data_IF_051027954977
#
_entry.id   IF_051027954977
#
_cell.length_a   1.000
_cell.length_b   1.000
_cell.length_c   1.000
_cell.angle_alpha   90.00
_cell.angle_beta   90.00
_cell.angle_gamma   90.00
#
_symmetry.space_group_name_H-M   'P 1'
#
loop_
_entity.id
_entity.type
_entity.pdbx_description
1 polymer ?
#
# COMPACT_ATOMS: atom_id res chain seq x y z
N UNK A 1 -4.12 -8.82 7.15
CA UNK A 1 -3.94 -8.75 8.65
C UNK A 1 -4.59 -8.41 9.24
N UNK A 2 -5.31 -8.52 10.71
CA UNK A 2 -6.05 -7.58 11.57
C UNK A 2 -4.83 -6.72 12.08
N UNK A 3 -5.58 -5.42 12.28
CA UNK A 3 -4.57 -3.95 12.86
C UNK A 3 -3.38 -4.69 14.12
N UNK A 4 -2.23 -4.64 14.38
CA UNK A 4 -1.34 -4.64 15.03
C UNK A 4 -0.11 -3.42 15.18
N UNK A 5 -0.23 -2.60 15.70
CA UNK A 5 0.51 -1.57 15.62
C UNK A 5 2.20 -1.79 16.20
N UNK A 6 2.44 -2.77 16.84
CA UNK A 6 3.96 -3.84 16.91
C UNK A 6 4.10 -4.23 15.87
N UNK A 7 3.33 -5.24 14.92
CA UNK A 7 3.46 -5.54 13.63
C UNK A 7 3.53 -4.78 12.55
N UNK A 8 2.91 -3.76 12.51
CA UNK A 8 3.45 -2.55 11.20
C UNK A 8 4.80 -1.86 11.42
N UNK A 9 5.16 -1.32 12.96
CA UNK A 9 6.23 -1.15 13.08
C UNK A 9 7.47 -1.65 12.93
N UNK A 10 7.59 -2.75 13.30
CA UNK A 10 8.22 -4.26 13.14
C UNK A 10 8.63 -4.61 11.77
N UNK A 11 7.38 -4.34 10.58
CA UNK A 11 7.45 -4.27 9.03
C UNK A 11 7.79 -3.07 8.25
N UNK A 12 7.98 -1.70 9.26
CA UNK A 12 8.03 -0.90 9.13
C UNK A 12 7.05 0.10 7.99
N UNK A 13 6.25 -0.17 8.53
CA UNK A 13 4.63 0.51 7.57
C UNK A 13 4.28 1.76 8.44
N UNK A 14 4.21 2.53 8.27
CA UNK A 14 4.26 3.68 8.46
C UNK A 14 2.48 4.77 8.44
N UNK A 15 2.51 4.53 7.35
CA UNK A 15 0.82 5.38 6.37
C UNK A 15 -0.16 4.07 6.32
N UNK A 16 -1.37 4.80 7.36
CA UNK A 16 -2.37 4.10 6.89
C UNK A 16 -3.54 4.91 5.42
N UNK A 17 -3.90 4.21 4.88
CA UNK A 17 -5.05 4.97 3.83
C UNK A 17 -6.30 4.35 3.44
N UNK A 18 -7.38 4.58 3.18
CA UNK A 18 -8.28 4.05 3.09
C UNK A 18 -8.90 4.14 1.28
N UNK A 19 -9.11 2.63 0.76
CA UNK A 19 -9.24 2.81 -0.78
C UNK A 19 -10.54 3.40 -0.97
N UNK A 20 -11.16 3.89 -2.00
CA UNK A 20 -12.63 3.94 -1.50
C UNK A 20 -13.94 3.03 -1.84
N UNK A 21 -13.31 2.03 -1.83
CA UNK A 21 -14.43 0.50 -1.73
C UNK A 21 -14.18 0.71 0.11
N UNK A 22 -13.47 0.85 1.41
CA UNK A 22 -13.11 1.10 2.45
C UNK A 22 -12.53 0.21 2.67
N UNK A 23 -11.40 -0.02 1.89
CA UNK A 23 -10.49 -1.13 2.59
C UNK A 23 -9.43 -0.37 3.18
N UNK A 24 -8.59 -0.37 4.57
CA UNK A 24 -8.18 0.07 5.15
C UNK A 24 -6.35 -0.75 4.42
N UNK A 25 -5.62 0.50 4.23
CA UNK A 25 -3.74 0.01 3.61
C UNK A 25 -2.87 0.12 4.85
N UNK A 26 -1.96 -0.45 5.30
CA UNK A 26 -0.87 0.35 5.81
C UNK A 26 0.43 -0.15 4.94
N UNK A 27 1.02 1.11 4.67
CA UNK A 27 1.90 1.02 3.58
C UNK A 27 3.11 1.96 4.27
N UNK A 28 4.34 1.42 3.74
CA UNK A 28 5.77 1.67 4.26
C UNK A 28 6.40 2.92 3.56
N UNK A 29 5.83 3.50 2.54
CA UNK A 29 5.95 4.88 2.06
C UNK A 29 4.75 5.76 1.83
N UNK A 30 4.56 6.98 1.67
CA UNK A 30 4.04 7.86 1.82
C UNK A 30 2.97 7.18 0.60
N UNK A 31 1.80 6.72 0.48
CA UNK A 31 0.94 6.67 -1.00
C UNK A 31 0.32 8.07 -1.25
N UNK A 32 0.04 7.30 -2.59
CA UNK A 32 -0.68 8.63 -3.59
C UNK A 32 -2.18 7.83 -4.17
N UNK A 33 -2.97 9.22 -3.96
CA UNK A 33 -4.16 8.81 -4.53
C UNK A 33 -3.94 8.13 -6.03
N UNK A 34 -5.16 7.34 -6.54
CA UNK A 34 -5.16 7.16 -7.72
C UNK A 34 -7.09 6.72 -8.02
N UNK A 35 -6.89 7.28 -9.13
CA UNK A 35 -8.74 7.38 -9.45
C UNK A 35 -8.68 7.03 -11.19
N UNK A 36 -8.76 5.66 -11.29
CA UNK A 36 -8.84 5.27 -12.65
C UNK A 36 -10.40 4.84 -13.08
N UNK A 37 -10.15 5.62 -14.35
CA UNK A 37 -11.49 5.69 -15.08
C UNK A 37 -12.76 4.37 -14.59
N UNK A 38 -12.21 3.11 -14.64
CA UNK A 38 -12.64 1.84 -14.29
C UNK A 38 -12.58 0.88 -13.63
N UNK A 39 -12.09 1.83 -12.26
CA UNK A 39 -12.45 0.86 -11.00
C UNK A 39 -12.25 1.91 -10.18
N UNK A 40 -12.94 1.10 -8.51
CA UNK A 40 -12.68 2.16 -7.76
C UNK A 40 -11.43 2.40 -7.81
N UNK A 41 -11.38 3.56 -6.70
CA UNK A 41 -10.21 5.02 -6.81
C UNK A 41 -9.26 3.43 -5.31
N UNK A 42 -8.45 4.16 -5.17
CA UNK A 42 -7.25 3.45 -4.24
C UNK A 42 -6.24 4.29 -4.41
N UNK A 43 -5.06 3.80 -3.03
CA UNK A 43 -3.91 4.06 -3.44
C UNK A 43 -2.65 3.69 -3.64
N UNK A 44 -1.66 3.67 -3.96
CA UNK A 44 -0.56 3.25 -4.23
C UNK A 44 0.97 3.93 -3.72
N UNK A 45 1.70 3.12 -4.06
CA UNK A 45 3.58 3.84 -3.64
C UNK A 45 3.98 4.62 -4.52
N UNK A 46 4.39 5.91 -4.36
CA UNK A 46 4.22 6.88 -5.98
C UNK A 46 5.54 5.94 -6.16
N UNK A 47 6.75 5.08 -5.73
CA UNK A 47 8.12 5.15 -5.79
C UNK A 47 7.72 3.57 -7.04
N UNK A 48 6.72 2.94 -6.84
CA UNK A 48 6.33 1.96 -7.52
C UNK A 48 6.03 2.12 -9.43
N UNK A 49 5.86 0.86 -10.08
CA UNK A 49 5.91 1.08 -11.25
C UNK A 49 3.85 1.73 -11.08
N UNK A 50 3.71 2.17 -12.18
CA UNK A 50 2.46 2.89 -12.41
C UNK A 50 1.48 1.45 -13.18
N UNK A 51 0.23 1.36 -12.40
CA UNK A 51 -0.43 0.25 -12.75
C UNK A 51 -0.88 0.38 -14.36
N UNK A 52 -1.11 -0.78 -15.44
CA UNK A 52 -1.27 -0.80 -16.59
C UNK A 52 -2.81 -0.41 -16.72
N UNK A 53 -2.78 0.85 -17.37
CA UNK A 53 -4.18 1.05 -17.74
C UNK A 53 -5.12 -0.04 -18.55
N UNK A 54 -6.06 -0.38 -18.25
CA UNK A 54 -6.73 -1.59 -19.09
C UNK A 54 -8.15 -1.05 -19.38
N UNK A 55 -8.63 -1.29 -20.48
CA UNK A 55 -9.78 -0.72 -20.66
C UNK A 55 -10.71 -2.13 -20.89
N UNK A 56 -12.48 -1.68 -21.37
CA UNK A 56 -13.00 -2.71 -22.13
C UNK A 56 -12.58 -3.40 -23.03
N UNK A 57 -11.79 -2.93 -23.98
CA UNK A 57 -11.36 -3.75 -25.33
C UNK A 57 -9.94 -3.49 -25.48
N UNK A 58 -9.17 -3.76 -24.30
CA UNK A 58 -8.01 -4.10 -23.53
C UNK A 58 -7.76 -5.53 -24.41
N UNK A 59 -6.57 -5.67 -25.01
CA UNK A 59 -5.89 -6.87 -25.79
C UNK A 59 -5.87 -7.81 -24.47
N UNK A 60 -5.96 -9.08 -24.54
CA UNK A 60 -5.58 -10.33 -23.33
C UNK A 60 -4.55 -10.00 -22.85
N UNK A 61 -3.39 -9.46 -23.73
CA UNK A 61 -1.50 -8.95 -23.42
C UNK A 61 -2.12 -7.99 -22.32
N UNK A 62 -2.23 -6.84 -22.83
CA UNK A 62 -2.52 -5.80 -21.55
C UNK A 62 -3.33 -6.42 -20.32
N UNK A 63 -4.20 -6.96 -20.58
CA UNK A 63 -5.35 -7.59 -19.50
C UNK A 63 -3.77 -8.35 -18.34
N UNK A 64 -3.40 -9.07 -19.24
CA UNK A 64 -2.28 -10.23 -18.45
C UNK A 64 -0.96 -9.65 -17.91
N UNK A 65 -0.63 -8.12 -18.55
CA UNK A 65 0.47 -7.45 -17.51
C UNK A 65 -0.32 -6.86 -16.47
N UNK A 66 -1.64 -6.14 -16.50
CA UNK A 66 -1.97 -5.73 -15.69
C UNK A 66 -2.30 -6.60 -14.23
N UNK A 67 -2.36 -7.96 -14.73
CA UNK A 67 -3.01 -9.30 -13.69
C UNK A 67 -1.56 -9.47 -12.75
N UNK A 68 -0.55 -9.58 -13.74
CA UNK A 68 0.55 -9.73 -13.37
C UNK A 68 1.46 -8.35 -12.55
N UNK A 69 0.78 -7.52 -12.57
CA UNK A 69 1.39 -6.07 -12.16
C UNK A 69 0.67 -6.42 -10.45
N UNK A 70 -0.70 -6.54 -10.21
CA UNK A 70 -0.97 -6.60 -9.43
C UNK A 70 -0.48 -7.56 -8.18
N UNK A 71 -0.47 -8.93 -9.11
CA UNK A 71 -0.05 -9.95 -7.93
C UNK A 71 1.39 -9.93 -7.32
N UNK A 72 2.36 -9.07 -8.47
CA UNK A 72 3.66 -9.08 -7.64
C UNK A 72 3.57 -7.54 -6.88
N UNK A 73 2.73 -6.43 -7.26
CA UNK A 73 3.22 -5.12 -6.54
C UNK A 73 1.82 -5.13 -5.19
N UNK A 74 0.85 -5.54 -5.54
CA UNK A 74 -0.14 -5.75 -4.28
C UNK A 74 0.38 -6.14 -2.90
N UNK A 75 1.40 -6.74 -2.44
CA UNK A 75 2.12 -7.06 -0.75
C UNK A 75 3.42 -6.93 -0.59
N UNK A 76 4.15 -7.24 -1.42
CA UNK A 76 5.61 -7.33 -1.15
C UNK A 76 6.47 -6.51 -1.90
N UNK A 77 7.85 -6.25 -2.11
CA UNK A 77 9.22 -5.88 -2.80
C UNK A 77 9.14 -7.22 -2.81
N UNK A 78 10.40 -6.57 -4.02
CA UNK A 78 11.53 -7.78 -4.61
C UNK A 78 11.67 -9.23 -3.57
N UNK A 79 12.28 -8.33 -1.93
CA UNK A 79 12.89 -9.81 -1.20
C UNK A 79 11.56 -10.36 -0.45
N UNK A 80 10.35 -10.45 -0.70
CA UNK A 80 9.16 -10.58 -0.19
C UNK A 80 8.62 -10.34 0.82
N UNK A 81 9.44 -9.18 1.33
CA UNK A 81 8.96 -8.06 2.27
C UNK A 81 7.56 -6.74 2.04
N UNK A 82 6.80 -7.05 3.01
CA UNK A 82 5.78 -6.59 2.65
C UNK A 82 5.80 -4.87 2.72
N UNK A 83 5.42 -4.31 1.58
CA UNK A 83 5.47 -2.88 1.09
C UNK A 83 4.01 -2.12 1.74
N UNK A 84 3.03 -2.69 1.68
CA UNK A 84 1.90 -2.50 1.66
C UNK A 84 1.10 -3.95 2.09
N UNK A 85 -0.06 -3.41 3.32
CA UNK A 85 -0.93 -4.66 3.56
C UNK A 85 -2.30 -4.17 3.83
N UNK A 86 -3.43 -5.17 3.85
CA UNK A 86 -4.74 -4.90 3.61
C UNK A 86 -4.64 -4.62 5.49
N UNK A 87 -5.40 -3.96 5.66
CA UNK A 87 -5.40 -3.66 7.40
C UNK A 87 -7.22 -4.43 7.88
N UNK A 88 -7.82 -5.00 8.60
CA UNK A 88 -8.73 -5.24 9.25
C UNK A 88 -8.93 -4.81 11.20
N UNK A 89 -10.01 -3.95 11.36
CA UNK A 89 -9.88 -4.00 12.43
C UNK A 89 -9.31 -2.79 12.84
N UNK A 90 -9.09 -1.71 11.74
CA UNK A 90 -8.39 -0.56 12.31
C UNK A 90 -9.09 0.34 13.04
N UNK A 91 -8.69 0.87 14.25
CA UNK A 91 -9.15 1.63 15.23
C UNK A 91 -9.24 2.74 15.10
N UNK A 92 -8.31 3.45 13.84
CA UNK A 92 -8.24 5.02 13.39
C UNK A 92 -9.21 4.69 12.45
N UNK A 93 -10.56 5.77 12.23
CA UNK A 93 -11.09 6.17 11.20
C UNK A 93 -10.87 6.76 10.17
N UNK A 94 -10.67 6.55 8.86
CA UNK A 94 -10.00 6.77 7.86
C UNK A 94 -11.50 6.90 6.65
N UNK A 95 -11.17 7.52 5.95
CA UNK A 95 -12.18 7.23 4.78
C UNK A 95 -11.63 7.84 3.51
N UNK A 96 -11.66 7.08 2.16
CA UNK A 96 -11.49 7.64 0.58
C UNK A 96 -10.84 9.20 1.09
N UNK A 97 -11.85 9.96 1.23
CA UNK A 97 -11.43 11.78 1.29
C UNK A 97 -10.12 11.91 2.17
N UNK A 98 -10.09 11.31 3.28
CA UNK A 98 -9.01 11.43 4.09
C UNK A 98 -7.81 11.77 3.11
N UNK A 99 -6.83 12.53 4.13
CA UNK A 99 -5.04 11.84 3.89
C UNK A 99 -4.87 10.91 4.65
N UNK A 100 -3.52 10.24 3.76
CA UNK A 100 -3.06 9.45 4.61
C UNK A 100 -2.54 9.57 6.02
N UNK A 101 -2.75 8.98 6.93
CA UNK A 101 -2.93 8.83 8.12
C UNK A 101 -1.10 8.70 8.94
N UNK A 102 -0.80 9.23 9.00
CA UNK A 102 0.96 9.24 9.43
C UNK A 102 1.03 8.69 11.32
N UNK A 103 1.38 7.05 11.18
CA UNK A 103 1.26 6.71 12.68
C UNK A 103 2.20 7.00 13.20
N UNK A 104 3.45 7.80 12.83
CA UNK A 104 4.62 8.18 13.53
C UNK A 104 4.09 10.08 14.05
N UNK A 105 3.86 10.58 13.28
CA UNK A 105 3.47 11.84 13.13
C UNK A 105 2.32 12.36 14.46
N UNK A 106 1.08 11.13 14.46
CA UNK A 106 0.47 11.04 15.29
C UNK A 106 0.72 10.45 17.16
N UNK A 107 2.08 10.16 16.69
CA UNK A 107 2.27 9.34 17.94
C UNK A 107 2.17 8.35 18.54
N UNK A 108 1.52 7.51 17.14
CA UNK A 108 1.67 6.11 17.69
C UNK A 108 2.42 4.45 18.16
N UNK A 109 4.05 5.32 17.53
CA UNK A 109 5.58 4.83 17.91
C UNK A 109 6.21 5.94 16.94
N UNK A 110 7.59 5.82 17.71
CA UNK A 110 8.19 6.75 17.46
C UNK A 110 9.64 6.22 16.24
N UNK A 111 9.64 7.17 15.18
CA UNK A 111 10.69 7.17 14.47
C UNK A 111 11.58 5.82 14.14
N UNK A 112 11.86 6.22 15.79
CA UNK A 112 13.27 5.24 15.53
C UNK A 112 13.43 3.65 15.90
N UNK A 113 11.81 3.29 16.12
CA UNK A 113 11.63 2.39 16.13
C UNK A 113 11.13 1.22 14.98
N UNK A 114 10.98 2.49 14.17
CA UNK A 114 10.53 1.30 12.77
C UNK A 114 11.86 0.42 12.48
N UNK A 115 11.49 -0.61 11.95
CA UNK A 115 11.84 -1.30 11.43
C UNK A 115 12.06 -1.14 9.76
N UNK A 116 13.02 -0.47 9.42
CA UNK A 116 13.31 -0.04 7.62
C UNK A 116 14.54 -1.41 7.39
N UNK A 117 14.00 -1.63 6.38
CA UNK A 117 14.91 -2.43 5.35
C UNK A 117 15.52 -1.47 4.41
N UNK A 118 16.99 -1.92 4.39
CA UNK A 118 17.63 -0.89 2.76
C UNK A 118 17.45 -1.45 1.92
N UNK A 119 17.90 -0.65 0.85
CA UNK A 119 17.64 -0.82 -0.53
C UNK A 119 18.68 -2.06 -1.20
N UNK A 120 19.53 -2.09 0.00
CA UNK A 120 20.42 -3.42 -0.47
C UNK A 120 19.74 -4.44 -0.09
N UNK A 121 18.95 -4.36 0.78
CA UNK A 121 18.21 -5.70 1.36
C UNK A 121 17.23 -6.20 0.21
N UNK A 122 16.84 -5.38 -0.38
CA UNK A 122 16.16 -5.39 -1.42
C UNK A 122 16.37 -5.95 -2.71
N UNK A 123 17.62 -5.75 -2.82
CA UNK A 123 18.22 -6.25 -4.25
C UNK A 123 18.87 -7.93 -3.83
N UNK A 124 18.84 -8.27 -2.93
CA UNK A 124 19.02 -9.58 -2.56
C UNK A 124 18.51 -11.24 -3.85
#
# INVERSE_FOLDING_TARGET
MKFNINKLRSWGLRYLACDESGQVWAYEKLPVRASPSHTAGYWRIADCFLAPEVHFNSSEEEWQRYKDYWAKMTHYNLNGRAICTPISDCPIQISWEDEPYDMVEHDLFPMSDLKVFHEREILL
#
